data_IF_824876798766
#
_entry.id   IF_824876798766
#
_cell.length_a   1.000
_cell.length_b   1.000
_cell.length_c   1.000
_cell.angle_alpha   90.00
_cell.angle_beta   90.00
_cell.angle_gamma   90.00
#
_symmetry.space_group_name_H-M   'P 1'
#
loop_
_entity.id
_entity.type
_entity.pdbx_description
1 polymer ?
#
# COMPACT_ATOMS: atom_id res chain seq x y z
N UNK A 1 -9.76 -37.33 -27.40
CA UNK A 1 -9.14 -35.95 -27.30
C UNK A 1 -9.81 -35.18 -25.93
N UNK A 2 -8.66 -34.98 -24.98
CA UNK A 2 -9.17 -34.22 -23.96
C UNK A 2 -9.90 -32.60 -24.06
N UNK A 3 -10.79 -32.66 -23.66
CA UNK A 3 -11.64 -31.06 -23.93
C UNK A 3 -10.66 -29.95 -23.28
N UNK A 4 -9.70 -29.73 -23.72
CA UNK A 4 -8.39 -28.60 -22.62
C UNK A 4 -9.53 -27.61 -22.72
N UNK A 5 -9.56 -27.07 -21.32
CA UNK A 5 -9.99 -25.91 -21.22
C UNK A 5 -9.30 -24.67 -21.03
N UNK A 6 -9.20 -23.84 -22.28
CA UNK A 6 -8.91 -22.88 -22.70
C UNK A 6 -8.45 -21.95 -21.37
N UNK A 7 -7.28 -21.18 -21.39
CA UNK A 7 -6.85 -20.51 -20.57
C UNK A 7 -7.52 -19.31 -19.82
N UNK A 8 -8.42 -18.85 -21.00
CA UNK A 8 -9.70 -17.52 -21.07
C UNK A 8 -10.91 -17.90 -20.15
N UNK A 9 -10.95 -19.07 -19.98
CA UNK A 9 -11.97 -19.69 -19.73
C UNK A 9 -11.66 -20.07 -18.25
N UNK A 10 -10.52 -20.54 -17.47
CA UNK A 10 -10.48 -20.11 -16.49
C UNK A 10 -9.88 -19.09 -15.93
N UNK A 11 -9.25 -17.79 -16.50
CA UNK A 11 -9.07 -16.78 -16.20
C UNK A 11 -10.64 -16.11 -16.02
N UNK A 12 -11.59 -16.40 -16.90
CA UNK A 12 -13.02 -16.07 -16.76
C UNK A 12 -13.73 -16.27 -15.12
N UNK A 13 -13.43 -17.64 -14.92
CA UNK A 13 -14.22 -18.24 -13.49
C UNK A 13 -13.11 -17.37 -12.34
N UNK A 14 -11.88 -17.33 -12.86
CA UNK A 14 -11.14 -16.27 -11.73
C UNK A 14 -11.84 -15.06 -11.63
N UNK A 15 -12.35 -14.19 -12.31
CA UNK A 15 -12.48 -12.87 -12.51
C UNK A 15 -13.69 -13.45 -12.08
N UNK A 16 -15.11 -14.00 -11.86
CA UNK A 16 -15.80 -14.19 -11.29
C UNK A 16 -16.06 -14.49 -9.95
N UNK A 17 -15.38 -15.32 -9.56
CA UNK A 17 -14.59 -15.59 -8.02
C UNK A 17 -14.27 -14.16 -7.49
N UNK A 18 -13.49 -13.40 -8.21
CA UNK A 18 -12.85 -12.31 -7.82
C UNK A 18 -13.98 -10.86 -7.33
N UNK A 19 -14.74 -11.11 -8.21
CA UNK A 19 -16.23 -9.99 -8.57
C UNK A 19 -16.97 -10.44 -7.16
N UNK A 20 -17.29 -11.93 -6.67
CA UNK A 20 -17.84 -11.87 -5.49
C UNK A 20 -17.49 -11.85 -4.30
N UNK A 21 -15.85 -12.09 -3.94
CA UNK A 21 -15.20 -11.56 -3.24
C UNK A 21 -15.66 -9.89 -2.65
N UNK A 22 -15.19 -9.38 -3.60
CA UNK A 22 -15.39 -7.80 -3.68
C UNK A 22 -16.81 -6.94 -3.26
N UNK A 23 -18.30 -8.02 -3.51
CA UNK A 23 -19.77 -8.27 -3.13
C UNK A 23 -19.77 -8.79 -1.89
N UNK A 24 -19.20 -9.34 -1.00
CA UNK A 24 -19.41 -10.41 0.41
C UNK A 24 -18.70 -10.03 1.24
N UNK A 25 -17.58 -9.57 0.88
CA UNK A 25 -16.75 -8.83 2.18
C UNK A 25 -17.12 -7.14 2.56
N UNK A 26 -16.47 -7.07 3.69
CA UNK A 26 -15.78 -5.37 3.52
C UNK A 26 -15.21 -5.46 2.37
N UNK A 27 -15.10 -4.55 1.68
CA UNK A 27 -14.16 -5.02 0.60
C UNK A 27 -12.51 -4.44 1.02
N UNK A 28 -11.79 -5.68 0.66
CA UNK A 28 -10.36 -5.55 1.44
C UNK A 28 -9.37 -4.90 -0.15
N UNK A 29 -10.10 -4.96 -1.37
CA UNK A 29 -10.08 -4.13 -2.37
C UNK A 29 -10.47 -2.05 -2.31
N UNK A 30 -10.65 -2.26 -0.61
CA UNK A 30 -11.44 -0.54 -0.75
C UNK A 30 -10.71 -0.01 0.40
N UNK A 31 -9.90 -0.68 1.46
CA UNK A 31 -9.96 0.30 2.31
C UNK A 31 -8.25 0.56 2.29
N UNK A 32 -7.47 0.69 1.83
CA UNK A 32 -5.98 1.05 1.87
C UNK A 32 -6.37 1.78 -0.03
N UNK A 33 -5.77 2.76 0.51
CA UNK A 33 -5.85 4.30 -0.94
C UNK A 33 -4.58 3.37 -1.88
N UNK A 34 -3.82 2.71 -1.67
CA UNK A 34 -3.15 2.26 -2.38
C UNK A 34 -3.41 0.42 -2.39
N UNK A 35 -3.51 -0.42 -3.15
CA UNK A 35 -3.42 -1.64 -2.85
C UNK A 35 -1.34 -2.19 -2.68
N UNK A 36 -1.53 -2.56 -1.83
CA UNK A 36 -0.13 -3.47 -1.55
C UNK A 36 -0.11 -4.30 -2.63
N UNK A 37 1.23 -4.78 -3.27
CA UNK A 37 0.74 -6.11 -3.75
C UNK A 37 1.20 -7.58 -3.67
N UNK A 38 1.66 -7.46 -1.79
CA UNK A 38 1.51 -8.37 -1.19
C UNK A 38 -0.02 -8.81 -0.85
N UNK A 39 -0.96 -7.56 -0.65
CA UNK A 39 -2.45 -7.75 -0.46
C UNK A 39 -3.30 -8.08 -1.57
N UNK A 40 -2.67 -7.71 -2.65
CA UNK A 40 -3.19 -8.12 -4.29
C UNK A 40 -2.74 -9.68 -4.20
N UNK A 41 -1.71 -9.61 -4.08
CA UNK A 41 -1.43 -11.82 -4.60
C UNK A 41 -2.09 -12.57 -3.40
N UNK A 42 -2.15 -11.95 -2.00
CA UNK A 42 -2.79 -12.99 -1.08
C UNK A 42 -4.01 -13.22 -1.44
N UNK A 43 -4.85 -12.58 -2.32
CA UNK A 43 -6.52 -12.24 -2.52
C UNK A 43 -6.53 -13.12 -3.77
N UNK A 44 -5.50 -12.91 -5.06
CA UNK A 44 -5.39 -13.56 -6.40
C UNK A 44 -4.90 -14.87 -6.71
N UNK A 45 -3.72 -14.98 -5.68
CA UNK A 45 -2.99 -16.07 -6.06
C UNK A 45 -3.77 -17.45 -5.59
N UNK A 46 -4.88 -17.36 -4.51
CA UNK A 46 -5.61 -19.14 -4.28
C UNK A 46 -6.70 -19.38 -4.90
N UNK A 47 -7.35 -18.23 -6.17
CA UNK A 47 -8.17 -18.09 -6.99
C UNK A 47 -7.45 -18.74 -8.27
N UNK A 48 -6.47 -18.38 -8.39
CA UNK A 48 -5.58 -18.93 -9.62
C UNK A 48 -5.08 -20.03 -9.30
N UNK A 49 -4.03 -20.63 -8.49
CA UNK A 49 -4.57 -21.98 -7.71
C UNK A 49 -4.93 -23.19 -7.88
N UNK A 50 -6.63 -22.83 -7.30
CA UNK A 50 -8.21 -23.49 -8.04
C UNK A 50 -8.11 -23.89 -8.86
N UNK A 51 -7.71 -22.68 -10.25
CA UNK A 51 -8.11 -23.46 -11.46
C UNK A 51 -6.75 -23.71 -12.34
N UNK A 52 -5.75 -24.00 -11.61
CA UNK A 52 -4.56 -24.82 -12.22
C UNK A 52 -3.52 -23.22 -13.02
N UNK A 53 -3.91 -22.47 -12.59
CA UNK A 53 -2.62 -21.38 -13.41
C UNK A 53 -1.39 -20.60 -12.17
N UNK A 54 -0.21 -20.57 -12.87
CA UNK A 54 0.92 -20.42 -12.10
C UNK A 54 0.76 -18.57 -12.28
N UNK A 55 1.20 -18.05 -11.34
CA UNK A 55 1.21 -16.95 -11.39
C UNK A 55 3.28 -16.47 -11.53
N UNK A 56 3.76 -15.89 -12.17
CA UNK A 56 5.10 -15.43 -11.93
C UNK A 56 5.26 -14.27 -11.93
N UNK A 57 6.00 -13.00 -11.84
CA UNK A 57 6.54 -11.55 -11.87
C UNK A 57 7.97 -11.48 -11.98
N UNK A 58 8.84 -12.05 -12.99
CA UNK A 58 9.93 -11.68 -13.61
C UNK A 58 10.34 -10.42 -13.61
N UNK A 59 11.83 -9.79 -13.21
CA UNK A 59 12.10 -8.99 -14.13
C UNK A 59 13.11 -9.29 -14.93
N UNK A 60 12.56 -9.37 -16.11
CA UNK A 60 13.63 -9.45 -17.56
C UNK A 60 13.56 -8.52 -18.50
N UNK A 61 14.94 -7.95 -19.38
CA UNK A 61 15.11 -7.02 -20.35
C UNK A 61 14.67 -6.03 -20.22
N UNK A 62 15.27 -5.23 -18.67
CA UNK A 62 14.89 -4.01 -17.89
C UNK A 62 13.29 -4.08 -18.09
N UNK A 63 12.45 -4.90 -17.92
CA UNK A 63 11.04 -4.67 -17.40
C UNK A 63 10.33 -5.63 -16.61
N UNK A 64 9.00 -5.46 -15.62
CA UNK A 64 8.77 -5.68 -14.71
C UNK A 64 7.44 -6.66 -15.42
N UNK A 65 7.58 -8.33 -15.41
CA UNK A 65 6.58 -9.00 -16.01
C UNK A 65 5.63 -9.51 -15.30
N UNK A 66 4.76 -9.40 -15.67
CA UNK A 66 3.50 -10.82 -14.76
C UNK A 66 2.85 -11.84 -16.25
N UNK A 67 3.24 -13.09 -15.46
CA UNK A 67 2.97 -13.99 -16.35
C UNK A 67 1.99 -15.08 -16.12
N UNK A 68 0.44 -15.07 -16.53
CA UNK A 68 -0.43 -16.18 -15.69
C UNK A 68 -0.28 -17.47 -17.08
N UNK A 69 0.23 -18.48 -16.68
CA UNK A 69 0.38 -19.46 -17.19
C UNK A 69 -0.34 -20.82 -16.97
N UNK A 70 -1.36 -21.36 -17.34
CA UNK A 70 -2.00 -22.72 -17.45
C UNK A 70 -1.20 -23.86 -17.37
N UNK A 71 -1.60 -24.37 -15.90
CA UNK A 71 -0.17 -25.44 -16.13
C UNK A 71 -0.52 -26.74 -16.75
N UNK A 72 -1.86 -26.68 -17.30
CA UNK A 72 -2.66 -27.99 -18.24
C UNK A 72 -2.18 -27.93 -19.36
N UNK A 73 -2.46 -26.64 -20.11
CA UNK A 73 -2.08 -26.08 -21.70
C UNK A 73 -0.66 -25.22 -21.92
N UNK A 74 0.14 -25.17 -21.04
CA UNK A 74 0.87 -24.46 -21.49
C UNK A 74 1.17 -23.37 -21.96
N UNK A 75 -0.35 -22.64 -22.00
CA UNK A 75 -0.46 -21.24 -22.60
C UNK A 75 -1.09 -20.22 -21.65
N UNK A 76 -0.31 -19.38 -22.56
CA UNK A 76 0.05 -18.02 -20.98
C UNK A 76 -0.59 -16.50 -21.57
N UNK A 77 -0.74 -15.88 -20.49
CA UNK A 77 -1.00 -14.17 -21.19
C UNK A 77 -0.04 -13.59 -20.02
N UNK A 78 0.23 -12.16 -20.65
CA UNK A 78 1.36 -11.66 -20.11
C UNK A 78 1.08 -10.01 -20.22
N UNK A 79 1.84 -9.20 -19.09
CA UNK A 79 1.56 -7.79 -19.13
C UNK A 79 2.70 -7.68 -18.55
N UNK A 80 3.63 -6.37 -19.37
CA UNK A 80 4.93 -5.67 -18.69
C UNK A 80 4.86 -4.01 -18.54
N UNK A 81 5.71 -3.70 -17.86
CA UNK A 81 6.07 -2.13 -17.78
C UNK A 81 7.69 -2.18 -17.59
N UNK A 82 8.26 -1.07 -18.43
CA UNK A 82 9.48 -1.23 -18.82
C UNK A 82 10.12 -0.17 -17.10
N UNK A 83 11.29 -0.90 -16.78
CA UNK A 83 11.68 -0.19 -15.32
C UNK A 83 12.56 1.18 -15.33
N UNK A 84 12.06 1.83 -14.84
CA UNK A 84 12.64 3.72 -15.00
C UNK A 84 13.98 3.35 -14.68
N UNK A 85 15.37 3.65 -15.42
CA UNK A 85 17.17 4.14 -14.64
C UNK A 85 16.95 4.43 -13.80
N UNK A 86 17.13 4.30 -12.48
CA UNK A 86 17.19 4.64 -10.95
C UNK A 86 19.09 4.63 -10.97
N UNK A 87 19.71 5.65 -10.83
CA UNK A 87 20.64 5.59 -9.82
C UNK A 87 20.87 5.09 -8.27
N UNK A 88 20.00 5.24 -8.18
CA UNK A 88 19.70 4.21 -6.76
C UNK A 88 18.81 3.57 -6.49
N UNK A 89 19.32 2.31 -5.56
CA UNK A 89 18.45 0.85 -5.64
C UNK A 89 17.88 0.72 -4.99
N UNK A 90 17.51 1.75 -3.88
CA UNK A 90 15.77 1.71 -3.00
C UNK A 90 15.00 2.49 -3.90
N UNK A 91 14.75 3.47 -4.93
CA UNK A 91 14.10 4.09 -5.92
C UNK A 91 13.85 2.74 -6.56
N UNK A 92 14.71 1.57 -7.40
CA UNK A 92 14.26 0.70 -7.76
C UNK A 92 13.55 -0.64 -7.48
N UNK A 93 13.84 -0.47 -6.51
CA UNK A 93 13.32 -1.75 -5.48
C UNK A 93 11.85 -1.00 -5.85
N UNK A 94 11.13 0.11 -4.66
CA UNK A 94 10.46 0.18 -4.77
C UNK A 94 9.43 0.63 -6.31
N UNK A 95 9.70 0.68 -7.46
CA UNK A 95 9.27 0.81 -8.82
C UNK A 95 9.22 -0.26 -9.07
N UNK A 96 9.62 -1.63 -8.91
CA UNK A 96 9.64 -3.27 -9.02
C UNK A 96 8.23 -3.44 -8.40
N UNK A 97 8.26 -3.19 -6.84
CA UNK A 97 6.76 -3.52 -5.98
C UNK A 97 5.78 -2.83 -6.99
N UNK A 98 5.94 -1.39 -7.60
CA UNK A 98 4.60 -1.10 -7.89
C UNK A 98 4.25 -1.84 -9.12
N UNK A 99 5.30 -1.79 -9.90
CA UNK A 99 4.77 -2.30 -11.64
C UNK A 99 4.70 -3.75 -11.28
N UNK A 100 4.81 -4.63 -10.57
CA UNK A 100 4.21 -6.01 -10.10
C UNK A 100 2.75 -5.99 -9.79
N UNK A 101 1.98 -4.65 -9.28
CA UNK A 101 0.96 -4.32 -8.88
C UNK A 101 0.40 -4.24 -10.08
N UNK A 102 0.81 -3.07 -11.08
CA UNK A 102 -0.04 -2.61 -12.23
C UNK A 102 -0.01 -3.36 -13.13
N UNK A 103 0.91 -4.62 -13.85
CA UNK A 103 1.09 -5.31 -14.25
C UNK A 103 0.19 -6.60 -13.96
N UNK A 104 -0.18 -7.02 -12.29
CA UNK A 104 -1.02 -7.83 -12.22
C UNK A 104 -2.47 -7.43 -12.13
N UNK A 105 -3.26 -6.06 -11.74
CA UNK A 105 -4.56 -5.51 -12.17
C UNK A 105 -4.41 -5.44 -13.44
N UNK A 106 -3.79 -4.85 -14.34
CA UNK A 106 -3.77 -5.01 -15.72
C UNK A 106 -4.20 -6.12 -16.01
N UNK A 107 -3.46 -7.09 -16.00
CA UNK A 107 -3.59 -8.09 -16.66
C UNK A 107 -5.34 -9.07 -16.38
N UNK A 108 -5.65 -8.89 -15.13
CA UNK A 108 -6.71 -9.19 -14.86
C UNK A 108 -8.17 -8.30 -14.66
N UNK A 109 -7.51 -7.17 -15.25
CA UNK A 109 -8.84 -6.45 -15.52
C UNK A 109 -9.18 -5.95 -14.27
N UNK A 110 -8.96 -5.80 -13.18
CA UNK A 110 -9.16 -5.24 -11.84
C UNK A 110 -9.26 -3.19 -11.96
N UNK A 111 -10.74 -3.08 -11.37
CA UNK A 111 -10.43 -1.93 -11.32
C UNK A 111 -9.24 -1.12 -10.28
N UNK A 112 -9.31 -0.22 -10.49
CA UNK A 112 -8.28 0.83 -9.76
C UNK A 112 -9.00 2.33 -9.65
N UNK A 113 -9.73 2.40 -8.43
CA UNK A 113 -10.35 3.86 -8.22
C UNK A 113 -9.49 4.63 -9.11
N UNK A 114 -9.89 5.41 -10.33
CA UNK A 114 -9.19 6.41 -11.15
C UNK A 114 -9.60 7.46 -9.90
N UNK A 115 -8.50 8.45 -9.41
CA UNK A 115 -8.26 9.54 -9.34
C UNK A 115 -8.16 10.83 -10.22
N UNK A 116 -8.61 10.75 -11.08
CA UNK A 116 -8.62 11.90 -12.02
C UNK A 116 -9.54 13.27 -11.69
N UNK A 117 -8.60 13.45 -10.05
CA UNK A 117 -9.17 14.78 -9.45
C UNK A 117 -8.16 15.95 -9.46
N UNK A 118 -7.38 15.89 -9.98
CA UNK A 118 -6.68 17.02 -10.43
C UNK A 118 -5.22 17.04 -9.52
N UNK A 119 -4.19 16.03 -9.86
CA UNK A 119 -2.70 16.82 -9.43
C UNK A 119 -1.76 16.50 -10.80
N UNK A 120 -1.81 17.20 -11.30
CA UNK A 120 -0.90 17.78 -12.59
C UNK A 120 0.35 18.00 -11.93
N UNK A 121 1.27 17.49 -12.36
CA UNK A 121 2.29 17.14 -12.54
C UNK A 121 3.23 18.63 -13.03
N UNK A 122 2.97 19.27 -11.85
CA UNK A 122 3.58 20.53 -11.29
C UNK A 122 5.16 20.37 -10.42
N UNK A 123 6.37 20.05 -11.07
CA UNK A 123 7.23 20.91 -10.39
C UNK A 123 7.82 19.53 -9.05
N UNK A 124 8.48 18.83 -9.24
CA UNK A 124 9.52 18.14 -8.90
C UNK A 124 10.32 19.50 -8.10
N UNK A 125 9.61 20.00 -7.02
CA UNK A 125 10.56 20.88 -5.69
C UNK A 125 9.93 21.06 -4.61
N UNK A 126 9.20 20.46 -4.78
CA UNK A 126 8.22 20.55 -3.13
C UNK A 126 7.81 18.93 -2.59
N UNK A 127 8.73 17.92 -2.22
CA UNK A 127 8.57 16.72 -1.66
C UNK A 127 8.03 17.44 -0.08
N UNK A 128 6.70 17.70 0.58
CA UNK A 128 6.46 17.97 1.70
C UNK A 128 7.01 16.76 2.75
N UNK A 129 8.75 16.81 3.06
CA UNK A 129 9.19 15.89 4.43
C UNK A 129 7.85 15.44 5.09
N UNK A 130 8.17 13.76 4.88
CA UNK A 130 7.42 13.28 6.12
C UNK A 130 7.24 13.63 7.37
N UNK A 131 6.24 13.18 7.77
CA UNK A 131 5.44 13.90 9.46
C UNK A 131 5.46 15.37 10.39
N UNK A 132 4.31 15.26 10.19
CA UNK A 132 3.85 16.82 11.09
C UNK A 132 4.17 16.17 12.70
N UNK A 133 5.67 16.86 12.96
CA UNK A 133 6.16 16.58 14.53
C UNK A 133 5.36 17.52 15.11
N UNK A 134 5.09 17.73 16.13
CA UNK A 134 4.60 18.45 17.05
C UNK A 134 5.19 19.59 17.58
N UNK A 135 4.86 21.16 17.09
CA UNK A 135 5.11 22.32 16.77
C UNK A 135 5.35 22.64 17.93
N UNK A 136 6.65 23.81 17.91
CA UNK A 136 6.62 24.37 19.03
C UNK A 136 5.31 25.35 19.63
N UNK A 137 4.81 25.48 19.05
CA UNK A 137 3.15 26.14 19.62
C UNK A 137 2.13 25.59 20.33
N UNK A 138 2.30 24.13 19.65
CA UNK A 138 0.98 23.37 20.09
C UNK A 138 1.88 22.77 21.23
N UNK A 139 2.92 22.66 21.48
CA UNK A 139 3.72 22.61 23.34
C UNK A 139 3.34 23.04 23.69
N UNK A 140 3.77 24.37 23.59
CA UNK A 140 3.60 25.58 24.63
C UNK A 140 1.90 25.81 24.88
N UNK A 141 0.79 25.66 24.16
CA UNK A 141 -0.12 25.42 24.35
C UNK A 141 -0.46 24.40 25.24
N UNK A 142 0.30 23.17 25.09
CA UNK A 142 -0.06 22.41 25.94
C UNK A 142 0.36 22.04 27.50
N UNK A 143 1.84 22.66 27.69
CA UNK A 143 2.42 23.03 28.47
C UNK A 143 1.77 24.29 29.61
N UNK A 144 0.65 24.74 29.25
CA UNK A 144 0.21 25.59 29.90
C UNK A 144 -0.71 25.28 30.67
N UNK A 145 -1.70 24.41 30.30
CA UNK A 145 -2.53 23.65 31.02
C UNK A 145 -2.14 22.70 32.33
N UNK A 146 -3.31 23.01 33.16
CA UNK A 146 -3.29 22.25 34.20
C UNK A 146 -4.07 21.15 34.62
N UNK A 147 -5.03 20.56 33.26
CA UNK A 147 -5.06 19.27 33.45
C UNK A 147 -4.34 17.96 32.94
N UNK A 148 -4.00 17.20 33.89
CA UNK A 148 -3.07 15.96 34.08
C UNK A 148 -3.89 15.18 33.01
N UNK A 149 -4.98 14.88 32.48
CA UNK A 149 -5.37 13.90 31.78
C UNK A 149 -5.42 14.70 30.28
N UNK A 150 -5.82 15.16 30.41
CA UNK A 150 -5.42 16.06 28.70
C UNK A 150 -3.38 16.14 28.72
N UNK A 151 -2.87 16.04 29.63
CA UNK A 151 -1.66 16.32 28.85
C UNK A 151 -0.91 14.75 28.90
N UNK A 152 -1.53 13.65 29.37
CA UNK A 152 -1.61 12.62 28.88
C UNK A 152 -1.47 12.18 28.01
N UNK A 153 -2.69 12.45 27.52
CA UNK A 153 -3.80 12.11 25.90
C UNK A 153 -3.08 12.56 24.99
N UNK A 154 -2.01 14.22 25.19
CA UNK A 154 -1.37 14.72 24.36
C UNK A 154 -0.27 14.39 24.06
N UNK A 155 0.59 13.52 25.13
CA UNK A 155 1.56 13.05 24.85
C UNK A 155 2.01 11.38 24.14
N UNK A 156 0.19 10.90 24.24
CA UNK A 156 0.11 9.65 23.56
C UNK A 156 0.23 9.59 22.15
N UNK A 157 -0.67 10.85 21.56
CA UNK A 157 -0.96 11.50 20.33
C UNK A 157 0.40 11.73 19.42
N UNK A 158 1.44 12.50 20.40
CA UNK A 158 2.43 12.75 19.58
C UNK A 158 3.32 11.70 19.74
N UNK A 159 3.67 10.52 20.16
CA UNK A 159 4.13 9.27 20.24
C UNK A 159 3.71 8.16 18.91
N UNK A 160 2.58 8.59 18.03
CA UNK A 160 2.59 7.65 17.30
C UNK A 160 2.73 8.00 16.11
N UNK A 161 3.71 7.55 15.19
CA UNK A 161 3.88 7.60 13.80
C UNK A 161 2.57 8.02 13.25
N UNK A 162 2.68 8.75 12.20
CA UNK A 162 3.45 9.73 11.77
C UNK A 162 4.12 11.05 12.64
N UNK A 163 2.84 11.01 13.61
CA UNK A 163 3.07 12.46 14.57
C UNK A 163 4.22 12.13 15.92
N UNK A 164 5.40 12.62 15.30
CA UNK A 164 6.32 12.22 16.15
C UNK A 164 6.28 13.16 17.53
N UNK A 165 7.33 12.80 18.62
CA UNK A 165 7.43 13.86 20.05
C UNK A 165 8.80 14.32 20.41
N UNK A 166 9.56 15.41 20.18
CA UNK A 166 10.42 15.76 20.51
C UNK A 166 11.25 15.17 21.93
N UNK A 167 12.68 14.67 22.47
CA UNK A 167 12.62 13.79 23.30
C UNK A 167 12.55 15.02 24.74
N UNK A 168 12.66 16.23 23.96
CA UNK A 168 13.17 17.21 25.25
C UNK A 168 11.38 17.66 25.28
N UNK A 169 10.40 17.92 24.81
CA UNK A 169 8.99 17.65 25.01
C UNK A 169 8.17 17.10 25.09
N UNK A 170 8.70 15.56 25.49
CA UNK A 170 8.18 14.64 26.47
C UNK A 170 8.85 14.58 27.27
N UNK A 171 10.49 14.99 27.86
CA UNK A 171 10.85 15.53 29.23
C UNK A 171 10.15 16.11 29.97
N UNK A 172 9.52 17.12 29.25
CA UNK A 172 8.82 18.44 29.88
C UNK A 172 7.38 18.21 30.22
N UNK A 173 6.62 17.15 29.29
CA UNK A 173 5.54 16.73 29.83
C UNK A 173 5.36 16.18 31.22
N UNK A 174 6.29 15.25 31.34
CA UNK A 174 6.38 14.71 32.02
C UNK A 174 6.95 15.15 33.23
N UNK A 175 7.62 16.29 33.45
CA UNK A 175 7.78 16.86 34.77
C UNK A 175 6.97 17.67 35.05
N UNK A 176 6.12 18.41 33.83
CA UNK A 176 4.72 19.27 34.07
C UNK A 176 3.45 18.14 35.18
N UNK A 177 3.49 17.00 34.74
CA UNK A 177 2.28 15.80 34.86
C UNK A 177 2.97 15.64 36.58
N UNK A 178 4.09 15.79 36.88
CA UNK A 178 4.36 15.67 38.26
C UNK A 178 4.48 16.49 38.95
N UNK A 179 5.08 17.81 38.61
CA UNK A 179 4.66 19.26 39.37
C UNK A 179 3.25 19.19 40.10
N UNK A 180 1.98 18.92 38.82
CA UNK A 180 0.56 19.07 39.22
C UNK A 180 0.29 18.37 40.29
N UNK A 181 1.25 17.06 40.48
CA UNK A 181 0.88 15.95 41.22
C UNK A 181 1.08 16.21 42.57
N UNK A 182 2.01 16.95 43.18
CA UNK A 182 2.88 17.13 44.04
C UNK A 182 2.50 18.58 44.68
N UNK A 183 1.76 19.26 44.23
CA UNK A 183 0.98 20.14 44.48
C UNK A 183 -0.78 20.02 44.86
#
# INVERSE_FOLDING_TARGET
MENKTSIYKKLFQVKLEIGKLIKNEINPFFQSKYFDVNQLIEHVEPLLHKNNLLLMQPIKDNKVISTITDIDSGENVTSEIELPVFQDPQKTGSAITYYRRYTLQSLLGLQAEDDDGNKTIQNAQNKPKITQWLTEKEFQEAIRSTDIKFLREFGVQWNTPPKGLKTQYKEAIREKIKELKNK
#
